data_IF_046592759001
#
_entry.id   IF_046592759001
#
_cell.length_a   1.000
_cell.length_b   1.000
_cell.length_c   1.000
_cell.angle_alpha   90.00
_cell.angle_beta   90.00
_cell.angle_gamma   90.00
#
_symmetry.space_group_name_H-M   'P 1'
#
loop_
_entity.id
_entity.type
_entity.pdbx_description
1 polymer ?
#
# COMPACT_ATOMS: atom_id res chain seq x y z
N UNK A 1 40.85 32.95 3.39
CA UNK A 1 40.53 31.97 2.61
C UNK A 1 39.72 30.68 2.80
N UNK A 2 38.54 30.82 2.77
CA UNK A 2 37.75 29.62 3.29
C UNK A 2 37.96 28.60 2.44
N UNK A 3 38.61 27.41 2.84
CA UNK A 3 39.10 26.10 2.66
C UNK A 3 37.46 25.33 2.34
N UNK A 4 36.88 25.73 1.07
CA UNK A 4 35.42 24.92 0.45
C UNK A 4 36.18 23.24 1.06
N UNK A 5 35.37 22.90 1.61
CA UNK A 5 35.20 20.81 2.12
C UNK A 5 34.36 20.47 1.01
N UNK A 6 35.73 20.44 -0.13
CA UNK A 6 34.97 19.40 -1.03
C UNK A 6 34.64 17.84 -1.31
N UNK A 7 34.67 17.57 -0.20
CA UNK A 7 34.37 16.37 0.33
C UNK A 7 32.74 16.13 0.59
N UNK A 8 31.99 17.06 0.43
CA UNK A 8 30.74 17.53 0.91
C UNK A 8 29.84 18.15 -0.48
N UNK A 9 30.75 18.26 -1.57
CA UNK A 9 29.49 18.24 -2.36
C UNK A 9 28.33 17.22 -2.86
N UNK A 10 27.49 18.15 -2.86
CA UNK A 10 26.13 17.09 -3.05
C UNK A 10 25.85 17.20 -4.54
N UNK A 11 26.08 16.72 -5.53
CA UNK A 11 25.96 16.85 -6.69
C UNK A 11 24.25 17.12 -7.21
N UNK A 12 24.51 17.65 -8.12
CA UNK A 12 22.96 17.63 -8.89
C UNK A 12 22.16 16.08 -8.87
N UNK A 13 23.32 15.28 -9.47
CA UNK A 13 22.56 13.51 -9.68
C UNK A 13 22.38 12.90 -8.17
N UNK A 14 22.70 13.48 -6.90
CA UNK A 14 22.78 12.86 -5.98
C UNK A 14 21.47 13.67 -5.75
N UNK A 15 21.11 14.75 -5.74
CA UNK A 15 19.46 15.63 -5.29
C UNK A 15 18.77 14.77 -5.96
N UNK A 16 18.77 14.16 -6.94
CA UNK A 16 17.80 13.93 -8.30
C UNK A 16 17.42 12.57 -7.53
N UNK A 17 18.34 11.53 -7.35
CA UNK A 17 18.24 10.47 -7.09
C UNK A 17 17.57 10.68 -5.42
N UNK A 18 17.88 11.16 -4.41
CA UNK A 18 17.33 11.33 -3.23
C UNK A 18 15.78 12.19 -3.58
N UNK A 19 16.03 13.12 -5.10
CA UNK A 19 14.20 13.43 -4.42
C UNK A 19 13.01 12.03 -5.28
N UNK A 20 13.81 11.61 -6.16
CA UNK A 20 13.56 10.16 -6.63
C UNK A 20 12.86 9.03 -5.39
N UNK A 21 13.75 8.83 -4.82
CA UNK A 21 13.39 8.00 -3.17
C UNK A 21 12.21 8.96 -2.61
N UNK A 22 12.37 10.17 -2.53
CA UNK A 22 10.82 10.38 -1.48
C UNK A 22 9.89 10.88 -2.16
N UNK A 23 10.03 10.46 -3.69
CA UNK A 23 8.55 10.80 -4.39
C UNK A 23 8.38 9.24 -4.61
N UNK A 24 8.96 7.96 -4.78
CA UNK A 24 8.76 6.51 -4.48
C UNK A 24 8.15 6.34 -2.97
N UNK A 25 8.56 6.72 -1.99
CA UNK A 25 8.10 6.97 -0.59
C UNK A 25 6.93 6.80 -0.08
N UNK A 26 6.49 8.18 -0.75
CA UNK A 26 5.74 9.33 -0.49
C UNK A 26 4.60 8.24 -1.44
N UNK A 27 4.97 7.90 -2.38
CA UNK A 27 3.67 6.78 -3.06
C UNK A 27 3.30 5.97 -2.71
N UNK A 28 4.30 4.58 -2.03
CA UNK A 28 3.65 3.62 -0.98
C UNK A 28 3.08 3.89 0.11
N UNK A 29 3.21 5.31 1.07
CA UNK A 29 2.71 5.89 1.16
C UNK A 29 1.37 6.04 1.31
N UNK A 30 0.94 6.78 0.22
CA UNK A 30 -0.53 6.81 -0.34
C UNK A 30 -1.16 5.47 -0.60
N UNK A 31 -0.35 4.55 -1.16
CA UNK A 31 -1.06 3.07 -1.46
C UNK A 31 -1.42 2.53 -0.27
N UNK A 32 -0.67 2.83 0.91
CA UNK A 32 -1.24 1.98 2.09
C UNK A 32 -2.50 3.09 2.57
N UNK A 33 -2.56 4.08 2.91
CA UNK A 33 -3.58 5.09 3.28
C UNK A 33 -4.38 4.65 2.28
N UNK A 34 -4.41 4.58 1.09
CA UNK A 34 -5.33 4.13 0.11
C UNK A 34 -6.46 2.89 0.72
N UNK A 35 -5.13 1.95 0.59
CA UNK A 35 -6.13 0.49 1.13
C UNK A 35 -6.50 0.44 2.54
N UNK A 36 -5.72 1.35 3.39
CA UNK A 36 -6.41 1.60 4.91
C UNK A 36 -8.14 2.63 5.25
N UNK A 37 -8.26 2.70 3.80
CA UNK A 37 -9.42 3.92 4.16
C UNK A 37 -10.37 2.68 3.88
N UNK A 38 -10.09 1.49 3.08
CA UNK A 38 -11.19 0.18 2.29
C UNK A 38 -10.91 -0.40 3.70
N UNK A 39 -9.71 -1.12 4.30
CA UNK A 39 -9.75 -2.00 5.01
C UNK A 39 -8.43 -1.75 6.13
N UNK A 40 -8.46 -0.98 7.54
CA UNK A 40 -7.52 -0.84 8.63
C UNK A 40 -6.93 -1.81 8.66
N UNK A 41 -5.74 -1.94 9.60
CA UNK A 41 -4.88 -2.66 10.52
C UNK A 41 -5.56 -3.73 11.19
N UNK A 42 -6.61 -3.08 11.64
CA UNK A 42 -7.66 -4.61 13.06
C UNK A 42 -8.15 -4.97 11.61
N UNK A 43 -9.10 -4.32 10.94
CA UNK A 43 -9.83 -5.09 10.09
C UNK A 43 -9.10 -6.50 9.03
N UNK A 44 -7.75 -5.74 8.74
CA UNK A 44 -6.80 -6.70 7.98
C UNK A 44 -6.32 -8.28 9.18
N UNK A 45 -5.86 -8.09 10.14
CA UNK A 45 -5.90 -8.67 10.97
C UNK A 45 -6.80 -9.66 11.54
N UNK A 46 -8.10 -9.17 11.73
CA UNK A 46 -9.47 -9.80 12.50
C UNK A 46 -9.70 -10.68 11.10
N UNK A 47 -10.22 -10.17 9.50
CA UNK A 47 -10.27 -10.78 8.81
C UNK A 47 -9.24 -11.95 8.25
N UNK A 48 -7.85 -12.16 8.39
CA UNK A 48 -6.74 -12.88 8.24
C UNK A 48 -6.82 -13.85 9.38
N UNK A 49 -7.14 -13.79 10.88
CA UNK A 49 -7.77 -14.50 11.73
C UNK A 49 -9.12 -15.06 11.55
N UNK A 50 -10.06 -14.58 11.23
CA UNK A 50 -11.27 -15.37 10.75
C UNK A 50 -11.15 -16.65 9.58
N UNK A 51 -10.38 -15.77 8.50
CA UNK A 51 -9.87 -16.83 7.40
C UNK A 51 -9.23 -18.22 7.97
N UNK A 52 -8.16 -18.24 8.93
CA UNK A 52 -7.49 -19.24 8.86
C UNK A 52 -8.19 -19.50 10.26
N UNK A 53 -9.09 -19.48 10.99
CA UNK A 53 -10.03 -20.06 11.63
C UNK A 53 -11.06 -20.96 11.09
N UNK A 54 -11.31 -20.76 9.98
CA UNK A 54 -12.46 -21.55 8.88
C UNK A 54 -13.82 -20.74 9.29
N UNK A 55 -13.65 -19.47 9.62
CA UNK A 55 -15.07 -19.37 10.07
C UNK A 55 -15.56 -18.46 8.82
N UNK A 56 -15.16 -18.44 7.49
CA UNK A 56 -16.00 -17.62 6.49
C UNK A 56 -16.30 -19.10 5.68
N UNK A 57 -17.58 -18.52 5.21
CA UNK A 57 -18.12 -19.58 4.25
C UNK A 57 -17.43 -19.31 2.82
N UNK A 58 -17.89 -20.34 1.80
CA UNK A 58 -17.22 -20.28 0.70
C UNK A 58 -17.63 -19.17 0.08
N UNK A 59 -18.46 -17.96 0.15
CA UNK A 59 -18.63 -16.78 -0.78
C UNK A 59 -18.02 -15.80 -0.11
N UNK A 60 -17.69 -15.92 1.10
CA UNK A 60 -16.94 -14.82 1.99
C UNK A 60 -15.38 -15.32 1.85
N UNK A 61 -15.03 -16.55 1.83
CA UNK A 61 -13.40 -16.52 1.31
C UNK A 61 -13.42 -16.52 -0.18
N UNK A 62 -14.21 -15.88 -1.24
CA UNK A 62 -13.89 -15.75 -2.25
C UNK A 62 -14.17 -14.32 -2.27
N UNK A 63 -14.49 -13.66 -1.85
CA UNK A 63 -14.12 -12.45 -1.53
C UNK A 63 -13.07 -11.98 -0.44
N UNK A 64 -12.71 -12.22 0.46
CA UNK A 64 -11.70 -12.48 1.03
C UNK A 64 -10.09 -12.39 -0.27
N UNK A 65 -10.02 -13.22 -1.11
CA UNK A 65 -9.00 -13.76 -1.77
C UNK A 65 -9.43 -12.51 -3.06
N UNK A 66 -10.41 -12.29 -3.36
CA UNK A 66 -10.55 -10.79 -3.84
C UNK A 66 -9.84 -9.71 -3.72
N UNK A 67 -10.06 -9.72 -2.34
CA UNK A 67 -9.36 -8.16 -1.46
C UNK A 67 -8.60 -8.25 -1.69
N UNK A 68 -7.08 -9.93 -1.35
CA UNK A 68 -6.12 -9.85 -1.81
C UNK A 68 -5.65 -9.34 -2.81
N UNK A 69 -6.24 -9.97 -3.64
CA UNK A 69 -5.89 -9.53 -5.19
C UNK A 69 -5.76 -7.89 -5.96
N UNK A 70 -7.16 -7.33 -4.63
CA UNK A 70 -7.08 -6.03 -5.03
C UNK A 70 -5.74 -5.00 -4.36
N UNK A 71 -5.21 -5.28 -3.30
CA UNK A 71 -4.66 -5.24 -2.57
C UNK A 71 -3.31 -5.52 -3.30
N UNK A 72 -2.57 -6.34 -3.94
CA UNK A 72 -1.70 -6.36 -4.58
C UNK A 72 -1.48 -5.95 -6.42
N UNK A 73 -2.34 -5.46 -6.67
CA UNK A 73 -3.11 -4.88 -7.81
C UNK A 73 -3.12 -3.03 -7.52
N UNK A 74 -3.23 -3.03 -5.96
CA UNK A 74 -2.79 -2.00 -5.42
C UNK A 74 -1.38 -1.42 -5.02
N UNK A 75 -0.62 -2.56 -4.56
CA UNK A 75 1.18 -2.27 -4.76
C UNK A 75 1.50 -2.19 -6.23
N UNK A 76 0.92 -2.90 -7.29
CA UNK A 76 1.67 -2.55 -8.34
C UNK A 76 1.05 -1.55 -9.15
N UNK A 77 0.23 -0.74 -8.82
CA UNK A 77 -0.08 0.61 -9.13
C UNK A 77 0.64 1.64 -8.81
N UNK A 78 1.38 1.38 -7.48
CA UNK A 78 2.50 2.44 -6.90
C UNK A 78 3.64 2.79 -8.00
N UNK A 79 3.33 2.35 -8.84
CA UNK A 79 4.80 2.89 -9.67
C UNK A 79 3.94 3.67 -11.09
N UNK A 80 3.07 3.36 -11.21
CA UNK A 80 2.28 4.25 -12.22
C UNK A 80 1.14 5.60 -12.42
N UNK A 81 0.57 5.10 -10.60
CA UNK A 81 -0.65 6.01 -10.58
C UNK A 81 -1.83 5.91 -10.38
N UNK A 82 -1.90 4.51 -11.58
CA UNK A 82 -3.55 4.37 -12.09
C UNK A 82 -4.05 3.07 -11.01
N UNK A 83 -4.44 3.82 -9.79
CA UNK A 83 -5.01 2.25 -8.67
C UNK A 83 -6.26 1.96 -8.99
N UNK A 84 -6.45 0.57 -8.77
CA UNK A 84 -7.89 -0.07 -9.11
C UNK A 84 -8.88 0.76 -7.67
N UNK A 85 -10.26 0.44 -8.44
CA UNK A 85 -11.19 1.20 -7.25
C UNK A 85 -11.02 -0.13 -6.79
N UNK A 86 -11.61 -0.43 -5.29
CA UNK A 86 -11.66 -1.39 -3.98
C UNK A 86 -13.03 -2.24 -4.93
N UNK A 87 -13.29 -4.04 -4.95
CA UNK A 87 -14.50 -4.11 -5.09
C UNK A 87 -15.22 -3.82 -3.95
N UNK A 88 -16.75 -3.79 -4.89
CA UNK A 88 -17.55 -3.49 -3.67
C UNK A 88 -17.68 -4.28 -2.20
N UNK A 89 -18.08 -5.75 -2.28
CA UNK A 89 -17.93 -6.69 -1.95
C UNK A 89 -17.04 -7.30 -0.58
N UNK A 90 -15.41 -6.50 -1.14
CA UNK A 90 -14.70 -6.11 -0.24
C UNK A 90 -14.76 -5.07 0.29
N UNK A 91 -15.22 -4.32 0.21
CA UNK A 91 -15.85 -3.16 1.44
C UNK A 91 -16.44 -3.14 2.00
N UNK A 92 -17.36 -4.01 1.40
CA UNK A 92 -19.05 -4.75 2.41
C UNK A 92 -18.26 -5.67 3.65
N UNK A 93 -17.31 -6.72 2.99
CA UNK A 93 -16.94 -7.67 4.21
C UNK A 93 -16.09 -6.60 5.33
N UNK A 94 -14.68 -6.14 4.44
CA UNK A 94 -13.95 -5.03 5.42
C UNK A 94 -14.50 -4.64 6.55
N UNK A 95 -15.91 -3.71 5.95
CA UNK A 95 -16.73 -3.04 7.32
C UNK A 95 -17.80 -4.22 8.20
N UNK A 96 -16.87 -5.22 8.80
CA UNK A 96 -17.80 -6.07 9.54
C UNK A 96 -17.02 -6.70 10.54
N UNK A 97 -15.44 -6.01 10.36
CA UNK A 97 -14.31 -7.39 11.01
C UNK A 97 -13.30 -5.74 11.35
#
# INVERSE_FOLDING_TARGET
>A
MSNINVSRIITAEDKLVEQQKQQLDARKIDCRTRIFAVCDEIAQINLASAASAGLFNAEQMEVYRAGLAWIDAMRTACVSGDWPDPPAQVVELASRF
#
